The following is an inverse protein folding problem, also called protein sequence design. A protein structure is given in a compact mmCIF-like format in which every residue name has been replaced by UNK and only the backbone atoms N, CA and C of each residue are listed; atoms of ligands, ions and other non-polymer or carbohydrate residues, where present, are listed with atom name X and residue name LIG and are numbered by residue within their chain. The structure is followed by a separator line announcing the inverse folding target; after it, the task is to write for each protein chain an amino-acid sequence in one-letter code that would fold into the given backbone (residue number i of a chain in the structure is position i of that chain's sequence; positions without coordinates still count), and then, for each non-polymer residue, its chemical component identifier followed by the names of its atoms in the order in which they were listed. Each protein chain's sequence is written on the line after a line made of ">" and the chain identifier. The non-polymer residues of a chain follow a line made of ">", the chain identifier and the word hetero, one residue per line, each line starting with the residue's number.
data_IF_687854022552
#
_entry.id   IF_687854022552
#
_cell.length_a   1.000
_cell.length_b   1.000
_cell.length_c   1.000
_cell.angle_alpha   90.00
_cell.angle_beta   90.00
_cell.angle_gamma   90.00
#
_symmetry.space_group_name_H-M   'P 1'
#
loop_
_entity.id
_entity.type
_entity.pdbx_description
1 polymer ?
#
# COMPACT_ATOMS: atom_id res chain seq x y z
N UNK A 1 -80.41 -36.34 27.22
CA UNK A 1 -80.68 -36.21 28.72
C UNK A 1 -78.36 -36.39 29.40
N UNK A 2 -78.15 -34.99 29.45
CA UNK A 2 -77.22 -34.74 30.58
C UNK A 2 -75.61 -35.87 30.35
N UNK A 3 -74.42 -35.55 30.90
CA UNK A 3 -74.05 -34.37 30.67
C UNK A 3 -72.33 -34.43 31.78
N UNK A 4 -71.31 -34.10 31.65
CA UNK A 4 -70.09 -34.03 32.29
C UNK A 4 -69.05 -35.03 31.98
N UNK A 5 -67.87 -34.97 31.82
CA UNK A 5 -66.90 -33.85 31.78
C UNK A 5 -66.03 -34.37 32.57
N UNK A 6 -64.34 -34.51 32.65
CA UNK A 6 -63.51 -33.85 33.17
C UNK A 6 -62.17 -34.92 32.39
N UNK A 7 -61.41 -34.53 31.79
CA UNK A 7 -60.18 -33.39 32.22
C UNK A 7 -59.00 -34.77 32.46
N UNK A 8 -58.29 -34.57 30.98
CA UNK A 8 -56.64 -34.78 30.88
C UNK A 8 -56.22 -34.92 29.61
N UNK A 9 -55.00 -34.47 30.03
CA UNK A 9 -54.19 -34.97 28.64
C UNK A 9 -54.24 -33.93 27.24
N UNK A 10 -53.90 -32.72 26.85
CA UNK A 10 -52.55 -32.63 26.63
C UNK A 10 -51.51 -32.78 25.92
N UNK A 11 -51.27 -32.39 24.11
CA UNK A 11 -50.40 -32.91 23.58
C UNK A 11 -50.54 -32.11 22.18
N UNK A 12 -50.03 -30.69 22.23
CA UNK A 12 -49.56 -29.84 21.29
C UNK A 12 -49.58 -30.90 20.19
N UNK A 13 -49.60 -29.96 18.73
CA UNK A 13 -49.21 -30.55 17.67
C UNK A 13 -47.59 -29.78 17.73
N UNK A 14 -46.68 -31.10 18.12
CA UNK A 14 -44.98 -31.02 17.43
C UNK A 14 -44.92 -30.97 15.60
N UNK A 15 -44.65 -29.81 15.46
CA UNK A 15 -43.65 -29.72 14.70
C UNK A 15 -42.85 -30.31 14.54
N UNK A 16 -42.19 -30.87 13.22
CA UNK A 16 -40.42 -31.11 13.61
C UNK A 16 -39.79 -30.11 12.68
N UNK A 17 -38.90 -29.40 14.05
CA UNK A 17 -38.10 -28.32 13.90
C UNK A 17 -37.01 -28.76 13.97
N UNK A 18 -36.39 -29.25 12.44
CA UNK A 18 -34.71 -30.16 12.63
C UNK A 18 -34.84 -29.04 11.23
N UNK A 19 -33.09 -28.56 11.17
CA UNK A 19 -32.63 -28.76 10.13
C UNK A 19 -33.00 -26.84 9.53
N UNK A 20 -32.79 -25.70 9.99
CA UNK A 20 -32.21 -24.72 9.80
C UNK A 20 -30.78 -25.34 9.08
N UNK A 21 -30.56 -25.54 7.80
CA UNK A 21 -29.06 -24.75 7.33
C UNK A 21 -29.08 -23.86 7.46
N UNK A 22 -28.16 -23.32 7.98
CA UNK A 22 -27.73 -21.84 8.09
C UNK A 22 -26.65 -21.86 7.07
N UNK A 23 -26.86 -21.47 5.98
CA UNK A 23 -26.00 -21.49 4.56
C UNK A 23 -25.52 -20.33 5.06
N UNK A 24 -24.38 -20.00 5.92
CA UNK A 24 -23.32 -18.60 6.07
C UNK A 24 -22.81 -18.77 4.66
N UNK A 25 -23.68 -17.63 3.77
CA UNK A 25 -23.17 -17.11 3.07
C UNK A 25 -22.29 -16.06 3.34
N UNK A 26 -20.83 -16.66 2.84
CA UNK A 26 -19.47 -16.26 3.02
C UNK A 26 -19.93 -14.81 2.09
N UNK A 27 -20.30 -13.90 2.55
CA UNK A 27 -20.83 -12.33 1.24
C UNK A 27 -19.10 -12.50 1.73
N UNK A 28 -18.15 -12.43 0.26
CA UNK A 28 -16.84 -12.35 -0.27
C UNK A 28 -17.19 -10.29 -0.32
N UNK A 29 -16.81 -9.81 0.65
CA UNK A 29 -16.62 -8.47 0.57
C UNK A 29 -15.52 -8.45 -0.27
N UNK A 30 -15.48 -8.10 -1.57
CA UNK A 30 -14.95 -8.23 -2.61
C UNK A 30 -14.86 -6.57 -3.01
N UNK A 31 -14.41 -5.58 -1.96
CA UNK A 31 -14.87 -4.24 -1.99
C UNK A 31 -13.93 -3.54 -3.52
N UNK A 32 -12.98 -3.79 -3.42
CA UNK A 32 -12.38 -3.70 -4.59
C UNK A 32 -12.33 -4.51 -6.13
N UNK A 33 -12.95 -3.38 -7.17
CA UNK A 33 -12.75 -4.24 -8.36
C UNK A 33 -11.68 -4.33 -8.99
N UNK A 34 -10.98 -5.59 -9.11
CA UNK A 34 -9.98 -6.37 -9.55
C UNK A 34 -9.55 -5.67 -10.72
N UNK A 35 -8.86 -4.57 -11.04
CA UNK A 35 -8.12 -4.24 -11.94
C UNK A 35 -6.65 -4.53 -12.15
N UNK A 36 -6.42 -5.64 -13.22
CA UNK A 36 -5.30 -5.56 -13.45
C UNK A 36 -4.53 -4.18 -13.49
N UNK A 37 -3.32 -3.72 -12.53
CA UNK A 37 -2.72 -2.92 -12.88
C UNK A 37 -2.14 -2.50 -14.15
N UNK A 38 -2.35 -0.98 -14.69
CA UNK A 38 -2.81 -1.09 -15.95
C UNK A 38 -0.89 -1.09 -15.81
N UNK A 39 -0.18 -1.76 -16.83
CA UNK A 39 1.55 -1.62 -16.76
C UNK A 39 1.54 -0.38 -17.80
N UNK A 40 1.68 0.68 -17.30
CA UNK A 40 2.02 2.11 -18.20
C UNK A 40 3.02 1.70 -18.76
N UNK A 41 3.57 1.44 -19.73
CA UNK A 41 5.08 1.75 -20.12
C UNK A 41 5.49 3.29 -19.96
N UNK A 42 6.43 3.17 -19.02
CA UNK A 42 6.66 4.62 -18.41
C UNK A 42 7.85 4.91 -18.80
N UNK A 43 7.82 5.70 -20.36
CA UNK A 43 9.28 6.22 -20.28
C UNK A 43 9.41 7.19 -19.58
N UNK A 44 8.72 7.95 -18.95
CA UNK A 44 9.11 8.52 -17.72
C UNK A 44 9.38 8.37 -16.72
N UNK A 45 8.81 7.10 -16.07
CA UNK A 45 9.43 6.40 -15.31
C UNK A 45 10.77 5.53 -15.20
N UNK A 46 11.24 5.34 -16.46
CA UNK A 46 11.81 4.99 -16.74
C UNK A 46 13.17 5.52 -16.93
N UNK A 47 12.92 7.28 -17.69
CA UNK A 47 14.11 8.35 -17.86
C UNK A 47 13.94 8.36 -16.47
N UNK A 48 13.22 8.43 -14.64
CA UNK A 48 13.66 8.89 -13.19
C UNK A 48 14.64 8.10 -12.65
N UNK A 49 14.39 6.61 -13.22
CA UNK A 49 14.87 5.38 -12.92
C UNK A 49 16.58 5.25 -13.47
N UNK A 50 16.79 5.90 -14.48
CA UNK A 50 17.93 5.66 -14.79
C UNK A 50 18.89 6.72 -14.11
N UNK A 51 18.21 8.03 -13.41
CA UNK A 51 18.63 8.67 -12.83
C UNK A 51 19.90 7.87 -11.41
N UNK A 52 20.57 8.22 -11.18
CA UNK A 52 21.22 8.10 -10.24
C UNK A 52 21.06 8.71 -8.50
N UNK A 53 21.12 7.99 -7.94
CA UNK A 53 20.85 8.64 -6.67
C UNK A 53 21.94 9.14 -5.65
N UNK A 54 21.45 10.57 -5.22
CA UNK A 54 22.70 11.18 -4.90
C UNK A 54 22.57 10.85 -2.91
N UNK A 55 23.61 9.92 -2.45
CA UNK A 55 23.50 9.79 -1.20
C UNK A 55 24.17 11.17 -0.09
N UNK A 56 23.76 11.10 0.66
CA UNK A 56 22.93 11.64 1.95
C UNK A 56 23.99 11.33 2.96
N UNK A 57 25.33 11.93 3.00
CA UNK A 57 26.24 11.59 4.48
C UNK A 57 25.94 12.00 6.05
N UNK A 58 25.87 11.35 6.81
CA UNK A 58 25.61 11.59 8.07
C UNK A 58 26.22 12.93 8.73
N UNK A 59 27.56 13.07 8.19
CA UNK A 59 28.37 14.10 8.42
C UNK A 59 27.48 15.68 8.00
N UNK A 60 27.12 15.21 6.38
CA UNK A 60 26.11 16.67 5.86
C UNK A 60 24.82 17.07 6.96
N UNK A 61 24.09 15.68 7.09
CA UNK A 61 22.67 16.44 7.61
C UNK A 61 22.66 16.83 9.29
N UNK A 62 24.06 16.42 9.96
CA UNK A 62 24.84 16.96 11.38
C UNK A 62 24.90 18.58 11.31
N UNK A 63 26.01 18.64 9.86
CA UNK A 63 26.41 20.05 9.32
C UNK A 63 25.18 21.15 9.20
N UNK A 64 23.99 20.36 8.39
CA UNK A 64 22.61 21.17 8.12
C UNK A 64 22.33 22.07 9.28
N UNK A 65 22.09 21.00 10.27
CA UNK A 65 21.50 21.77 11.62
C UNK A 65 22.27 23.10 12.39
N UNK A 66 23.16 23.36 11.98
CA UNK A 66 23.93 23.93 13.16
C UNK A 66 24.23 25.68 12.12
N UNK A 67 23.90 26.01 10.77
CA UNK A 67 24.14 27.17 9.99
C UNK A 67 22.92 27.15 8.91
N UNK A 68 21.65 27.43 9.61
CA UNK A 68 20.53 26.94 8.59
C UNK A 68 20.32 28.40 8.15
N UNK A 69 20.64 29.19 7.03
CA UNK A 69 20.51 30.27 6.01
C UNK A 69 18.79 29.56 5.51
N UNK A 70 18.55 30.72 4.66
CA UNK A 70 17.21 30.53 3.97
C UNK A 70 17.78 30.03 2.59
N UNK A 71 18.40 30.86 2.46
CA UNK A 71 19.19 30.30 1.19
C UNK A 71 19.74 28.45 0.91
N UNK A 72 20.18 28.21 2.31
CA UNK A 72 20.62 26.43 2.37
C UNK A 72 19.45 25.66 2.95
N UNK A 73 18.23 26.09 3.33
CA UNK A 73 16.73 25.96 3.00
C UNK A 73 16.43 25.30 1.94
N UNK A 74 16.37 26.66 1.12
CA UNK A 74 15.77 26.30 -0.47
C UNK A 74 16.42 25.31 -0.77
N UNK A 75 17.78 25.21 -1.24
CA UNK A 75 18.47 24.19 -1.59
C UNK A 75 18.49 23.10 -0.56
N UNK A 76 18.20 23.00 -0.15
CA UNK A 76 17.90 21.45 0.97
C UNK A 76 16.27 20.84 0.28
N UNK A 77 15.35 21.51 0.59
CA UNK A 77 13.67 21.86 -0.68
C UNK A 77 14.05 21.41 -1.96
N UNK A 78 15.23 21.66 -2.87
CA UNK A 78 15.55 21.82 -4.16
C UNK A 78 15.98 20.28 -4.07
N UNK A 79 16.77 20.22 -3.44
CA UNK A 79 17.61 18.59 -3.40
C UNK A 79 16.71 17.29 -3.06
N UNK A 80 15.87 17.85 -2.06
CA UNK A 80 14.68 16.43 -1.70
C UNK A 80 13.22 16.55 -2.83
N UNK A 81 13.14 17.10 -3.20
CA UNK A 81 12.05 18.04 -4.54
C UNK A 81 12.70 17.04 -5.58
N UNK A 82 14.39 16.38 -5.89
CA UNK A 82 14.54 15.82 -7.44
C UNK A 82 15.05 14.59 -6.82
N UNK A 83 15.40 14.34 -5.34
CA UNK A 83 15.65 13.25 -4.98
C UNK A 83 14.58 12.46 -4.34
N UNK A 84 13.56 12.75 -3.88
CA UNK A 84 12.18 11.51 -3.63
C UNK A 84 11.90 11.40 -4.54
N UNK A 85 11.38 11.86 -5.81
CA UNK A 85 11.36 11.27 -6.99
C UNK A 85 11.67 10.19 -7.90
N UNK A 86 13.01 10.19 -7.66
CA UNK A 86 13.90 9.48 -8.16
C UNK A 86 14.14 8.03 -7.64
N UNK A 87 14.03 8.21 -5.76
CA UNK A 87 13.79 6.94 -5.12
C UNK A 87 12.70 6.17 -5.01
N UNK A 88 11.57 6.96 -5.60
CA UNK A 88 10.38 6.35 -5.56
C UNK A 88 10.15 5.75 -6.78
N UNK A 89 10.72 6.16 -8.34
CA UNK A 89 10.87 5.38 -9.63
C UNK A 89 11.52 4.20 -9.21
N UNK A 90 13.13 4.40 -8.69
CA UNK A 90 13.76 2.84 -8.34
C UNK A 90 13.54 2.08 -7.88
N UNK A 91 12.25 2.50 -6.59
CA UNK A 91 11.83 1.17 -5.80
C UNK A 91 10.35 0.97 -6.79
N UNK A 92 9.90 1.87 -7.46
CA UNK A 92 8.81 1.05 -8.25
C UNK A 92 9.56 0.04 -9.47
N UNK A 93 10.61 0.20 -10.11
CA UNK A 93 11.34 -0.66 -11.27
C UNK A 93 11.18 -2.11 -10.63
N UNK A 94 11.92 -1.99 -8.86
CA UNK A 94 12.16 -3.20 -8.24
C UNK A 94 10.88 -4.30 -8.03
N UNK A 95 9.70 -3.23 -7.82
CA UNK A 95 8.27 -4.14 -7.88
C UNK A 95 8.22 -4.27 -9.16
N UNK A 96 8.21 -4.20 -10.01
CA UNK A 96 7.99 -4.29 -11.80
C UNK A 96 8.86 -5.61 -12.15
N UNK A 97 9.86 -5.73 -11.07
CA UNK A 97 11.12 -6.97 -11.15
C UNK A 97 10.49 -8.23 -10.71
N UNK A 98 9.64 -8.26 -10.04
CA UNK A 98 9.42 -9.09 -8.85
C UNK A 98 8.47 -10.29 -9.88
N UNK A 99 8.30 -11.61 -9.42
CA UNK A 99 8.33 -12.67 -9.71
C UNK A 99 6.19 -12.43 -10.11
N UNK A 100 6.00 -12.69 -11.41
CA UNK A 100 4.63 -12.52 -11.55
C UNK A 100 3.62 -12.68 -10.54
N UNK A 101 4.14 -13.92 -9.67
CA UNK A 101 2.88 -15.02 -8.68
C UNK A 101 2.92 -13.57 -7.94
N UNK A 102 3.94 -12.80 -7.38
CA UNK A 102 3.81 -11.63 -6.20
C UNK A 102 3.13 -10.69 -6.76
N UNK A 103 3.17 -9.90 -7.75
CA UNK A 103 2.36 -9.07 -8.78
C UNK A 103 0.46 -8.95 -8.97
N UNK A 104 0.56 -10.49 -9.06
CA UNK A 104 -1.28 -10.72 -9.15
C UNK A 104 -1.59 -10.82 -7.34
N UNK A 105 -0.83 -10.25 -6.38
CA UNK A 105 -1.93 -10.46 -4.91
C UNK A 105 -1.91 -8.49 -5.56
N UNK A 106 -4.14 -8.32 -5.04
CA UNK A 106 -3.93 -7.37 -5.03
C UNK A 106 -3.87 -6.36 -4.27
N UNK A 107 -2.93 -6.71 -3.06
CA UNK A 107 -2.44 -5.93 -1.75
C UNK A 107 -1.46 -5.33 -2.98
N UNK A 108 -0.61 -6.10 -3.31
CA UNK A 108 0.75 -5.30 -3.88
C UNK A 108 0.42 -4.90 -5.01
N UNK A 109 -0.29 -4.73 -5.53
CA UNK A 109 -1.32 -3.62 -7.01
C UNK A 109 -1.70 -2.65 -6.71
N UNK A 110 -2.44 -2.65 -4.74
CA UNK A 110 -2.41 -1.41 -4.18
C UNK A 110 -1.23 -0.55 -3.66
N UNK A 111 -0.63 -1.26 -3.54
CA UNK A 111 0.87 -0.60 -2.59
C UNK A 111 1.57 -0.53 -4.00
N UNK A 112 1.80 -0.44 -5.37
CA UNK A 112 2.03 -0.13 -6.75
C UNK A 112 1.44 0.94 -6.98
N UNK A 113 -0.05 1.31 -7.16
CA UNK A 113 -0.61 2.34 -7.25
C UNK A 113 -0.53 3.42 -6.49
N UNK A 114 -0.09 3.28 -4.66
CA UNK A 114 -0.01 4.50 -3.82
C UNK A 114 1.60 4.71 -4.21
N UNK A 115 2.20 4.03 -4.37
CA UNK A 115 3.74 4.27 -4.81
C UNK A 115 3.65 5.24 -6.16
N UNK A 116 3.39 4.51 -7.52
CA UNK A 116 2.53 5.10 -8.04
C UNK A 116 2.20 6.96 -8.55
N UNK A 117 1.15 6.88 -7.50
CA UNK A 117 0.47 8.00 -7.40
C UNK A 117 1.32 9.34 -6.17
N UNK A 118 2.43 8.78 -5.23
CA UNK A 118 3.37 9.40 -4.86
C UNK A 118 4.61 10.08 -5.68
N UNK A 119 4.81 8.98 -6.98
CA UNK A 119 5.56 9.35 -7.73
C UNK A 119 5.01 10.40 -8.50
N UNK A 120 4.01 10.67 -9.36
CA UNK A 120 3.09 11.30 -9.91
C UNK A 120 2.87 12.87 -9.21
N UNK A 121 2.52 12.70 -7.97
CA UNK A 121 2.45 14.08 -7.21
C UNK A 121 3.57 15.07 -6.88
N UNK A 122 4.82 14.23 -6.15
CA UNK A 122 6.40 15.05 -5.99
C UNK A 122 6.72 15.73 -7.85
N UNK A 123 7.04 14.49 -8.58
CA UNK A 123 7.36 14.84 -10.00
C UNK A 123 6.57 16.23 -10.37
N UNK A 124 5.41 16.57 -10.10
CA UNK A 124 4.69 17.64 -10.53
C UNK A 124 4.79 19.14 -9.78
N UNK A 125 5.87 18.82 -8.50
CA UNK A 125 6.06 20.19 -7.92
C UNK A 125 7.01 21.01 -8.60
N UNK A 126 7.17 22.47 -9.17
CA UNK A 126 7.78 23.09 -10.02
C UNK A 126 9.07 23.46 -8.04
N UNK A 127 10.36 24.01 -9.55
CA UNK A 127 11.30 24.65 -8.36
C UNK A 127 10.84 25.00 -7.36
N UNK A 128 11.31 25.23 -6.25
CA UNK A 128 10.61 25.65 -4.96
C UNK A 128 11.96 27.15 -4.61
N UNK A 129 11.35 28.46 -4.74
CA UNK A 129 12.18 29.29 -4.67
C UNK A 129 12.18 30.63 -3.64
N UNK A 130 10.90 30.12 -3.05
CA UNK A 130 10.24 31.23 -2.15
C UNK A 130 10.18 29.98 -0.25
N UNK A 131 10.09 30.70 0.62
CA UNK A 131 9.91 30.28 1.86
C UNK A 131 8.58 29.54 1.86
N UNK A 132 7.24 30.24 1.25
CA UNK A 132 6.38 29.64 1.29
C UNK A 132 5.61 28.72 0.22
N UNK A 133 6.77 28.59 -1.15
CA UNK A 133 6.51 27.35 -1.78
C UNK A 133 7.21 26.07 -1.10
N UNK A 134 7.99 26.42 -0.20
CA UNK A 134 9.31 25.46 0.37
C UNK A 134 7.72 25.00 1.52
N UNK A 135 6.78 25.60 2.39
CA UNK A 135 6.17 25.19 3.29
C UNK A 135 4.78 24.50 2.52
N UNK A 136 4.58 24.96 1.48
CA UNK A 136 3.82 23.95 0.50
C UNK A 136 4.23 22.74 0.10
N UNK A 137 5.32 22.41 -0.33
CA UNK A 137 5.90 21.36 -0.46
C UNK A 137 6.08 20.77 0.77
N UNK A 138 6.54 21.22 1.98
CA UNK A 138 6.18 20.21 2.75
C UNK A 138 4.70 19.50 3.49
N UNK A 139 3.73 20.38 3.17
CA UNK A 139 2.37 19.66 3.16
C UNK A 139 2.15 18.55 2.21
N UNK A 140 2.63 18.91 0.76
CA UNK A 140 2.24 17.95 0.10
C UNK A 140 3.51 16.29 0.47
N UNK A 141 4.64 16.90 1.18
CA UNK A 141 5.22 15.87 1.82
C UNK A 141 4.50 15.17 2.84
N UNK A 142 4.04 15.79 3.61
CA UNK A 142 3.80 15.35 4.79
C UNK A 142 1.89 14.21 4.31
N UNK A 143 1.45 14.98 3.72
CA UNK A 143 -0.05 14.10 3.09
C UNK A 143 0.25 12.91 2.19
N UNK A 144 1.60 13.13 1.22
CA UNK A 144 1.93 11.56 0.50
C UNK A 144 2.51 10.58 1.93
N UNK A 145 3.15 10.94 2.90
CA UNK A 145 3.91 9.68 3.71
C UNK A 145 2.63 9.54 4.60
N UNK A 146 1.48 10.16 4.93
CA UNK A 146 0.53 9.71 5.44
C UNK A 146 -0.31 8.67 4.88
N UNK A 147 -0.42 8.82 3.67
CA UNK A 147 -1.11 7.78 2.77
C UNK A 147 -0.21 6.73 2.37
N UNK A 148 1.00 6.88 2.30
CA UNK A 148 2.22 5.67 2.54
C UNK A 148 2.21 4.77 3.70
N UNK A 149 1.94 5.69 4.89
CA UNK A 149 2.51 4.07 6.18
C UNK A 149 1.08 3.28 6.24
N UNK A 150 0.23 3.12 5.30
CA UNK A 150 -1.37 2.06 5.13
C UNK A 150 -0.03 0.73 3.94
N UNK A 151 1.23 1.35 3.48
CA UNK A 151 1.72 0.57 2.68
C UNK A 151 2.40 -0.61 3.26
N UNK A 152 3.20 -0.21 4.54
CA UNK A 152 3.52 -1.32 5.33
C UNK A 152 2.85 -2.47 5.39
N UNK A 153 1.55 -1.99 6.27
CA UNK A 153 0.95 -3.44 6.37
C UNK A 153 0.40 -4.28 5.20
N UNK A 154 -0.37 -3.14 4.29
CA UNK A 154 -0.28 -3.91 2.93
C UNK A 154 0.46 -4.80 2.27
N UNK A 155 2.16 -4.48 2.21
CA UNK A 155 3.19 -5.33 1.84
C UNK A 155 3.45 -6.21 2.70
N UNK A 156 3.74 -6.23 3.99
CA UNK A 156 3.71 -7.46 4.77
C UNK A 156 2.55 -8.25 4.99
N UNK A 157 1.38 -8.24 4.69
CA UNK A 157 0.10 -9.09 4.31
C UNK A 157 0.28 -9.67 3.20
N UNK A 158 0.58 -8.84 2.08
CA UNK A 158 0.56 -9.59 0.56
C UNK A 158 2.04 -10.65 0.58
N UNK A 159 3.06 -10.39 1.20
CA UNK A 159 4.15 -11.11 1.25
C UNK A 159 3.86 -12.82 2.02
N UNK A 160 3.06 -12.13 3.01
CA UNK A 160 2.37 -13.43 4.27
C UNK A 160 1.08 -14.46 3.19
N UNK A 161 0.92 -13.53 2.48
CA UNK A 161 -0.33 -14.36 1.69
C UNK A 161 0.84 -15.14 0.58
N UNK A 162 1.70 -14.68 0.23
CA UNK A 162 1.96 -15.70 -0.79
C UNK A 162 3.01 -16.68 -0.40
N UNK A 163 3.48 -16.58 1.01
CA UNK A 163 4.85 -17.55 1.86
C UNK A 163 3.57 -18.40 2.01
N UNK A 164 1.79 -18.32 2.37
CA UNK A 164 1.29 -19.30 2.94
C UNK A 164 0.86 -20.26 1.39
N UNK A 165 1.02 -19.94 0.35
CA UNK A 165 0.56 -20.68 -0.92
C UNK A 165 2.15 -21.24 -1.18
N UNK A 166 2.66 -22.39 -0.58
CA UNK A 166 3.82 -22.82 -0.89
C UNK A 166 4.08 -23.77 -2.79
N UNK A 167 3.07 -23.65 -3.28
CA UNK A 167 3.08 -24.50 -4.07
C UNK A 167 3.45 -24.23 -5.64
N UNK A 168 3.53 -23.22 -5.76
CA UNK A 168 4.29 -22.24 -6.56
C UNK A 168 5.00 -21.44 -6.40
N UNK A 169 5.90 -21.68 -5.70
CA UNK A 169 7.13 -20.48 -4.93
C UNK A 169 8.36 -21.17 -4.84
N UNK A 170 9.30 -21.46 -5.79
CA UNK A 170 10.60 -22.13 -5.51
C UNK A 170 11.74 -21.45 -4.56
N UNK A 171 12.45 -21.93 -4.22
CA UNK A 171 13.44 -21.66 -2.73
C UNK A 171 14.19 -20.56 -3.12
N UNK A 172 14.12 -19.40 -4.33
CA UNK A 172 14.99 -18.30 -4.31
C UNK A 172 14.58 -17.30 -4.51
N UNK A 173 13.06 -17.39 -3.82
CA UNK A 173 12.31 -15.69 -3.01
C UNK A 173 12.98 -15.30 -1.80
N UNK A 174 13.46 -16.16 -0.98
CA UNK A 174 14.02 -16.13 0.40
C UNK A 174 14.99 -14.70 0.79
N UNK A 175 15.85 -14.46 -0.46
CA UNK A 175 16.75 -13.47 -0.27
C UNK A 175 16.41 -12.03 -0.74
N UNK A 176 14.93 -12.09 -0.67
CA UNK A 176 14.40 -10.61 -1.13
C UNK A 176 14.34 -10.60 1.05
N UNK A 177 14.36 -10.63 1.71
CA UNK A 177 13.76 -10.14 2.86
C UNK A 177 14.75 -8.49 3.23
N UNK A 178 15.67 -8.29 2.87
CA UNK A 178 16.58 -7.71 3.01
C UNK A 178 16.87 -5.95 1.77
N UNK A 179 16.08 -6.42 1.17
CA UNK A 179 15.75 -5.19 -0.05
C UNK A 179 14.80 -4.16 0.24
N UNK A 180 13.91 -4.08 1.04
CA UNK A 180 12.65 -3.22 1.15
C UNK A 180 12.85 -2.78 2.53
N UNK A 181 13.86 -3.07 3.39
CA UNK A 181 14.64 -2.13 5.19
C UNK A 181 14.94 -1.23 4.38
#
# INVERSE_FOLDING_TARGET
>A
MLRQSLAHRGGVAIRPSHLITRSISLQSQSVYPFKVPPWRPGSILDDWAERDVRPVSLRQLLFFGRALTEARLLSAANYVRTELPTRIAHRLREMQKLPYVVVTNPRLSHVYELYYTAFERLRKVPEIKTLDDNDHYCEVLKKTLREHLTAIPSLMMGVLESHYRPSLLGPRIFDLEWAFL
#
